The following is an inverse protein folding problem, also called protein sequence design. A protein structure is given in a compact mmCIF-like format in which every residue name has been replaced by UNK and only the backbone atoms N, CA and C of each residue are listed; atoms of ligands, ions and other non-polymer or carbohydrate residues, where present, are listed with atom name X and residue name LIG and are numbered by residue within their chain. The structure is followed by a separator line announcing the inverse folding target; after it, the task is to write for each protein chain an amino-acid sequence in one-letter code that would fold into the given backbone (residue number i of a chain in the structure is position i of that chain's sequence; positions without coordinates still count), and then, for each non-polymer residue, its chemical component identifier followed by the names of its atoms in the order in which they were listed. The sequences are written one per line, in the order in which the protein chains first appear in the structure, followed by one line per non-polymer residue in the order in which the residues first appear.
data_IF_146167688936
#
_entry.id   IF_146167688936
#
_cell.length_a   1.000
_cell.length_b   1.000
_cell.length_c   1.000
_cell.angle_alpha   90.00
_cell.angle_beta   90.00
_cell.angle_gamma   90.00
#
_symmetry.space_group_name_H-M   'P 1'
#
loop_
_entity.id
_entity.type
_entity.pdbx_description
1 polymer ?
#
# COMPACT_ATOMS: atom_id res chain seq x y z
N UNK A 1 40.20 -24.64 16.14
CA UNK A 1 39.51 -26.42 15.84
C UNK A 1 38.39 -25.68 14.91
N UNK A 2 38.55 -27.16 14.11
CA UNK A 2 37.36 -27.21 12.85
C UNK A 2 35.75 -26.54 12.98
N UNK A 3 35.67 -26.51 14.23
CA UNK A 3 34.31 -26.52 15.32
C UNK A 3 33.80 -24.46 15.27
N UNK A 4 35.51 -24.15 15.75
CA UNK A 4 34.85 -22.87 15.32
C UNK A 4 34.95 -22.05 14.13
N UNK A 5 35.68 -22.63 12.87
CA UNK A 5 35.92 -22.26 11.46
C UNK A 5 34.35 -22.41 10.87
N UNK A 6 34.03 -23.42 11.07
CA UNK A 6 32.43 -24.18 10.46
C UNK A 6 31.47 -22.86 11.40
N UNK A 7 31.38 -22.38 12.30
CA UNK A 7 30.96 -21.71 12.63
C UNK A 7 30.85 -20.24 12.22
N UNK A 8 31.90 -19.78 12.32
CA UNK A 8 32.55 -18.77 10.91
C UNK A 8 31.93 -18.93 10.15
N UNK A 9 32.37 -19.70 9.17
CA UNK A 9 32.05 -20.09 7.64
C UNK A 9 30.54 -20.01 7.40
N UNK A 10 29.78 -20.64 8.57
CA UNK A 10 28.23 -21.14 8.42
C UNK A 10 27.55 -19.75 8.69
N UNK A 11 28.40 -18.52 9.53
CA UNK A 11 28.10 -16.95 9.52
C UNK A 11 28.38 -15.95 8.91
N UNK A 12 29.82 -16.50 8.14
CA UNK A 12 29.89 -15.61 7.16
C UNK A 12 28.78 -16.18 5.97
N UNK A 13 28.46 -17.70 5.64
CA UNK A 13 27.45 -17.74 4.68
C UNK A 13 26.08 -17.16 4.73
N UNK A 14 25.78 -17.05 5.85
CA UNK A 14 24.14 -16.45 6.47
C UNK A 14 24.50 -14.88 6.52
N UNK A 15 25.48 -14.42 6.40
CA UNK A 15 25.68 -13.06 5.96
C UNK A 15 25.55 -12.46 4.87
N UNK A 16 26.19 -12.92 3.39
CA UNK A 16 26.51 -13.38 2.65
C UNK A 16 24.81 -13.51 2.08
N UNK A 17 24.30 -14.61 2.09
CA UNK A 17 22.83 -14.74 1.64
C UNK A 17 21.56 -13.34 2.10
N UNK A 18 21.84 -13.11 3.02
CA UNK A 18 21.15 -11.92 3.65
C UNK A 18 21.51 -10.67 3.04
N UNK A 19 22.77 -10.27 2.55
CA UNK A 19 22.94 -9.06 1.29
C UNK A 19 22.52 -8.99 0.18
N UNK A 20 21.36 -10.64 -0.47
CA UNK A 20 20.75 -10.36 -1.78
C UNK A 20 19.53 -9.84 -2.13
N UNK A 21 18.49 -9.76 -0.67
CA UNK A 21 17.38 -9.55 -0.21
C UNK A 21 17.43 -8.79 1.03
N UNK A 22 17.10 -6.73 0.68
CA UNK A 22 17.29 -6.33 2.01
C UNK A 22 15.63 -6.71 3.49
N UNK A 23 15.92 -7.00 4.66
CA UNK A 23 14.95 -7.69 5.19
C UNK A 23 13.41 -6.83 5.03
N UNK A 24 12.59 -7.15 4.80
CA UNK A 24 11.19 -7.11 4.75
C UNK A 24 10.85 -6.59 6.06
N UNK A 25 9.70 -5.35 5.83
CA UNK A 25 8.90 -4.76 7.10
C UNK A 25 7.34 -4.67 6.65
N UNK A 26 6.77 -5.56 8.28
CA UNK A 26 5.27 -5.07 7.99
C UNK A 26 4.57 -4.27 9.35
N UNK A 27 3.95 -3.39 9.33
CA UNK A 27 3.61 -2.78 10.06
C UNK A 27 2.23 -3.08 10.08
N UNK A 28 1.83 -3.78 11.48
CA UNK A 28 0.47 -3.98 11.72
C UNK A 28 -0.46 -2.80 12.08
N UNK A 29 -2.06 -2.94 11.79
CA UNK A 29 -2.81 -2.19 11.94
C UNK A 29 -2.43 -1.84 13.80
N UNK A 30 -2.57 -0.68 13.99
CA UNK A 30 -2.31 -0.01 15.49
C UNK A 30 -3.64 0.17 16.05
N UNK A 31 -3.61 -0.59 17.76
CA UNK A 31 -4.60 -0.58 18.28
C UNK A 31 -5.17 0.94 18.92
N UNK A 32 -6.73 0.81 18.43
CA UNK A 32 -7.36 1.98 18.67
C UNK A 32 -7.54 2.23 20.26
N UNK A 33 -7.14 3.19 21.54
CA UNK A 33 -6.97 3.02 22.83
C UNK A 33 -7.67 4.06 23.44
N UNK A 34 -8.46 5.00 22.43
CA UNK A 34 -9.34 5.88 22.57
C UNK A 34 -10.34 5.57 23.45
N UNK A 35 -10.78 4.79 23.80
CA UNK A 35 -12.33 3.76 24.48
C UNK A 35 -13.23 4.28 23.30
N UNK A 36 -13.02 4.64 21.88
CA UNK A 36 -14.02 5.00 21.05
C UNK A 36 -14.11 4.40 19.85
N UNK A 37 -14.71 3.13 19.70
CA UNK A 37 -14.79 2.95 18.48
C UNK A 37 -15.34 3.35 17.34
N UNK A 38 -16.01 4.78 17.11
CA UNK A 38 -15.94 6.02 15.64
C UNK A 38 -14.38 6.04 15.43
N UNK A 39 -13.44 6.14 16.48
CA UNK A 39 -12.31 6.21 16.20
C UNK A 39 -11.72 5.28 15.20
N UNK A 40 -11.70 4.30 15.20
CA UNK A 40 -11.26 3.18 14.58
C UNK A 40 -10.30 3.59 12.86
N UNK A 41 -11.57 4.31 11.88
CA UNK A 41 -10.92 4.73 10.59
C UNK A 41 -9.89 6.07 11.01
N UNK A 42 -9.41 6.52 12.16
CA UNK A 42 -8.33 7.86 12.59
C UNK A 42 -6.90 6.86 12.59
N UNK A 43 -7.42 5.93 12.92
CA UNK A 43 -6.31 4.89 13.80
C UNK A 43 -5.92 3.77 12.76
N UNK A 44 -6.79 3.54 12.10
CA UNK A 44 -6.19 2.39 10.61
C UNK A 44 -5.59 3.61 9.46
N UNK A 45 -6.53 5.27 9.70
CA UNK A 45 -5.14 6.01 8.45
C UNK A 45 -4.18 6.38 8.99
N UNK A 46 -3.76 6.71 10.28
CA UNK A 46 -2.40 6.86 10.71
C UNK A 46 -1.69 5.40 10.51
N UNK A 47 -1.81 4.35 10.32
CA UNK A 47 -1.53 2.90 10.44
C UNK A 47 -0.85 3.05 8.67
N UNK A 48 -2.07 3.23 7.87
CA UNK A 48 -1.86 3.31 6.35
C UNK A 48 -0.75 4.25 6.13
N UNK A 49 -0.70 5.47 6.38
CA UNK A 49 0.23 6.54 6.08
C UNK A 49 1.48 6.43 6.63
N UNK A 50 1.88 5.93 7.83
CA UNK A 50 2.83 5.12 8.12
C UNK A 50 3.38 3.59 7.30
N UNK A 51 2.85 3.11 6.75
CA UNK A 51 2.92 2.13 5.71
C UNK A 51 3.52 2.86 3.97
N UNK A 52 2.56 4.18 4.20
CA UNK A 52 2.94 4.17 2.71
C UNK A 52 4.13 5.07 2.81
N UNK A 53 4.66 5.89 3.96
CA UNK A 53 5.65 6.85 4.20
C UNK A 53 6.60 5.58 4.33
N UNK A 54 6.63 4.86 4.68
CA UNK A 54 7.95 3.38 4.59
C UNK A 54 8.19 3.04 3.31
N UNK A 55 7.05 2.54 2.68
CA UNK A 55 7.10 1.86 1.32
C UNK A 55 7.88 2.81 0.61
N UNK A 56 8.13 4.80 0.67
CA UNK A 56 8.51 5.52 -0.04
C UNK A 56 10.52 5.03 -0.09
N UNK A 57 10.57 4.62 1.18
CA UNK A 57 11.98 4.28 1.15
C UNK A 57 12.67 3.09 0.33
N UNK A 58 13.33 3.13 -0.38
CA UNK A 58 14.12 2.06 -1.23
C UNK A 58 14.86 1.13 -0.72
N UNK A 59 15.16 1.07 0.30
CA UNK A 59 16.39 0.96 1.04
C UNK A 59 15.76 -1.08 1.73
N UNK A 60 14.49 -1.02 1.56
CA UNK A 60 14.27 -2.54 2.39
C UNK A 60 12.43 -2.45 1.56
N UNK A 61 11.62 -3.68 1.66
CA UNK A 61 10.59 -3.91 0.87
C UNK A 61 9.52 -3.46 2.07
N UNK A 62 8.77 -3.28 2.25
CA UNK A 62 7.18 -2.94 3.06
C UNK A 62 5.81 -3.58 2.54
N UNK A 63 5.99 -4.35 3.25
CA UNK A 63 4.63 -5.37 3.15
C UNK A 63 3.24 -4.03 2.79
N UNK A 64 2.41 -4.81 2.03
CA UNK A 64 0.88 -3.49 2.04
C UNK A 64 0.56 -4.08 2.71
N UNK A 65 -0.61 -2.35 2.95
CA UNK A 65 -1.47 -2.58 3.80
C UNK A 65 -2.48 -3.30 3.90
N UNK A 66 -2.98 -4.10 2.60
CA UNK A 66 -4.23 -5.19 2.11
C UNK A 66 -3.61 -6.05 2.97
N UNK A 67 -2.38 -6.76 2.95
CA UNK A 67 -1.87 -7.96 3.87
C UNK A 67 -1.78 -7.76 5.15
N UNK A 68 -1.26 -6.74 5.72
CA UNK A 68 -0.86 -6.31 7.19
C UNK A 68 -2.24 -6.28 7.72
N UNK A 69 -3.32 -5.76 6.88
CA UNK A 69 -4.86 -5.40 7.75
C UNK A 69 -5.84 -6.42 8.16
N UNK A 70 -5.45 -7.48 7.25
CA UNK A 70 -5.81 -9.14 7.66
C UNK A 70 -5.64 -9.51 8.90
N UNK A 71 -4.53 -9.09 9.76
CA UNK A 71 -4.57 -9.14 10.65
C UNK A 71 -4.89 -8.40 12.00
N UNK A 72 -6.07 -7.53 11.48
CA UNK A 72 -6.76 -6.50 12.90
C UNK A 72 -7.60 -7.45 13.46
N UNK A 73 -7.22 -6.56 14.84
CA UNK A 73 -8.27 -7.49 15.83
C UNK A 73 -7.81 -8.84 16.26
N UNK A 74 -7.11 -9.41 15.62
CA UNK A 74 -6.79 -10.82 15.97
C UNK A 74 -5.82 -10.69 17.03
N UNK A 75 -5.98 -12.07 17.94
CA UNK A 75 -4.70 -12.17 18.90
C UNK A 75 -4.06 -13.37 18.63
N UNK A 76 -2.56 -12.94 18.05
CA UNK A 76 -1.12 -13.54 17.10
C UNK A 76 -0.29 -13.61 17.76
N UNK A 77 0.40 -14.83 17.47
CA UNK A 77 2.01 -14.79 17.58
C UNK A 77 2.09 -14.54 16.52
N UNK A 78 3.42 -13.11 16.85
CA UNK A 78 3.49 -12.20 15.56
C UNK A 78 4.97 -12.85 15.10
N UNK A 79 5.39 -14.49 15.43
CA UNK A 79 6.23 -15.07 14.67
C UNK A 79 5.62 -15.82 13.69
N UNK A 80 4.44 -16.32 13.77
CA UNK A 80 3.10 -16.92 12.61
C UNK A 80 2.74 -15.51 11.86
N UNK A 81 2.55 -14.72 12.22
CA UNK A 81 2.17 -12.94 11.68
C UNK A 81 3.39 -13.16 10.51
N UNK A 82 4.32 -13.00 10.87
CA UNK A 82 5.49 -12.78 10.09
C UNK A 82 5.98 -13.47 9.25
N UNK A 83 5.88 -14.88 9.34
CA UNK A 83 6.06 -15.98 8.01
C UNK A 83 5.14 -16.04 7.25
N UNK A 84 3.53 -15.61 7.76
CA UNK A 84 2.04 -15.06 6.88
C UNK A 84 2.92 -14.37 5.78
N UNK A 85 3.55 -13.02 6.39
CA UNK A 85 3.52 -12.09 5.62
C UNK A 85 5.27 -11.83 4.95
N UNK A 86 5.95 -12.85 5.08
CA UNK A 86 7.43 -13.25 4.17
C UNK A 86 8.35 -11.62 5.24
N UNK A 87 7.92 -11.28 6.50
CA UNK A 87 8.13 -9.72 7.09
C UNK A 87 9.42 -10.76 7.96
N UNK A 88 10.33 -9.84 7.99
CA UNK A 88 11.25 -9.80 8.97
C UNK A 88 11.41 -9.31 10.12
N UNK A 89 10.71 -7.90 9.82
CA UNK A 89 10.58 -7.14 11.22
C UNK A 89 9.10 -6.57 10.66
N UNK A 90 8.50 -6.71 12.30
CA UNK A 90 7.26 -5.98 12.83
C UNK A 90 7.24 -4.97 13.47
N UNK A 91 6.53 -3.80 12.85
CA UNK A 91 5.88 -2.57 14.00
C UNK A 91 4.26 -2.90 14.12
N UNK A 92 4.03 -2.79 15.52
CA UNK A 92 3.21 -2.56 16.08
C UNK A 92 2.65 -1.09 17.19
N UNK A 93 1.96 -0.99 16.80
CA UNK A 93 1.46 0.08 18.05
C UNK A 93 0.20 0.74 18.15
N UNK A 94 -0.29 1.93 19.41
CA UNK A 94 -1.30 2.09 19.40
C UNK A 94 -1.91 3.44 19.34
N UNK A 95 -2.65 3.98 19.08
CA UNK A 95 -3.13 5.44 19.29
C UNK A 95 -4.28 5.69 19.81
N UNK A 96 -4.20 6.60 20.94
CA UNK A 96 -5.13 7.63 21.61
C UNK A 96 -5.18 8.66 21.46
N UNK A 97 -6.50 9.12 21.23
CA UNK A 97 -6.96 10.24 20.84
C UNK A 97 -8.04 10.89 22.09
N UNK A 98 -7.64 11.51 22.74
CA UNK A 98 -8.04 12.61 23.77
C UNK A 98 -8.51 13.84 23.79
N UNK A 99 -9.70 14.54 23.31
CA UNK A 99 -9.98 15.70 22.89
C UNK A 99 -9.19 16.71 21.95
N UNK A 100 -8.10 17.31 22.29
CA UNK A 100 -7.04 18.11 21.49
C UNK A 100 -5.77 17.09 21.63
N UNK A 101 -5.57 16.16 22.24
CA UNK A 101 -4.46 15.40 22.60
C UNK A 101 -4.22 13.81 21.64
N UNK A 102 -3.08 13.45 21.35
CA UNK A 102 -2.94 12.50 20.33
C UNK A 102 -1.37 12.06 21.09
N UNK A 103 -1.65 10.37 21.05
CA UNK A 103 -0.55 9.38 21.89
C UNK A 103 -0.67 8.54 20.96
N UNK A 104 0.52 8.27 20.28
CA UNK A 104 0.87 7.20 19.43
C UNK A 104 1.87 6.51 19.83
N UNK A 105 2.06 5.40 20.38
CA UNK A 105 2.83 4.31 20.54
C UNK A 105 3.51 2.93 19.41
N UNK A 106 4.43 3.26 19.15
CA UNK A 106 5.13 2.09 17.94
C UNK A 106 6.56 1.58 18.88
N UNK A 107 6.43 0.20 18.23
CA UNK A 107 7.33 -0.70 18.55
C UNK A 107 7.47 -1.41 17.43
N UNK A 108 9.03 -1.75 17.55
CA UNK A 108 9.99 -2.18 16.37
C UNK A 108 10.50 -4.00 16.80
N UNK A 109 9.93 -5.18 16.68
CA UNK A 109 10.33 -6.11 16.27
C UNK A 109 11.15 -6.89 15.62
N UNK A 110 12.20 -7.82 15.74
CA UNK A 110 12.61 -8.65 15.41
C UNK A 110 11.80 -10.35 15.61
N UNK A 111 11.10 -10.54 14.29
CA UNK A 111 10.28 -11.80 14.59
C UNK A 111 10.89 -13.07 14.50
N UNK A 112 11.99 -12.98 13.86
CA UNK A 112 13.27 -14.16 13.87
C UNK A 112 13.83 -14.24 15.38
N UNK A 113 14.21 -13.10 15.70
CA UNK A 113 15.14 -13.80 17.12
C UNK A 113 13.93 -12.94 18.77
N UNK A 114 12.44 -13.05 18.26
CA UNK A 114 11.46 -12.95 19.09
C UNK A 114 11.85 -11.74 20.38
N UNK A 115 12.93 -10.61 19.86
CA UNK A 115 13.15 -9.34 21.10
C UNK A 115 12.48 -8.35 20.49
N UNK A 116 12.27 -7.48 20.79
CA UNK A 116 12.07 -5.78 20.57
C UNK A 116 13.42 -4.95 20.31
N UNK A 117 13.63 -4.96 19.30
CA UNK A 117 15.20 -3.80 18.93
C UNK A 117 14.59 -2.42 19.22
N UNK A 118 13.41 -1.43 19.48
CA UNK A 118 12.88 -0.40 19.94
C UNK A 118 11.76 -0.61 20.23
N UNK A 119 11.27 0.58 21.07
CA UNK A 119 9.99 1.22 21.53
C UNK A 119 9.84 3.04 21.52
N UNK A 120 8.94 3.35 21.23
CA UNK A 120 8.71 4.92 21.37
C UNK A 120 7.79 5.37 21.65
N UNK A 121 7.58 6.63 21.90
CA UNK A 121 6.06 7.18 22.63
C UNK A 121 6.03 8.59 21.79
N UNK A 122 5.20 8.53 21.59
CA UNK A 122 4.99 10.41 20.83
C UNK A 122 3.59 11.19 21.47
N UNK A 123 3.60 11.58 22.57
CA UNK A 123 2.48 12.69 22.89
C UNK A 123 2.54 14.21 22.56
N UNK A 124 1.30 14.61 21.73
CA UNK A 124 1.56 15.83 20.94
C UNK A 124 0.06 16.41 20.86
N UNK A 125 -0.47 17.36 20.25
CA UNK A 125 -1.35 17.86 19.78
C UNK A 125 -1.97 16.95 18.44
N UNK A 126 -3.63 17.14 18.05
CA UNK A 126 -4.01 16.40 16.75
C UNK A 126 -3.52 17.67 15.83
N UNK A 127 -3.18 18.40 15.75
CA UNK A 127 -3.19 19.50 14.80
C UNK A 127 -1.13 19.37 14.27
N UNK A 128 -0.43 18.50 15.37
CA UNK A 128 0.83 18.36 14.58
C UNK A 128 0.86 16.53 14.44
N UNK A 129 -0.55 16.35 13.90
CA UNK A 129 -0.95 14.40 13.54
C UNK A 129 0.31 14.30 12.47
N UNK A 130 0.39 14.86 11.26
CA UNK A 130 1.22 14.53 10.26
C UNK A 130 2.71 14.71 10.30
N UNK A 131 3.29 15.97 11.23
CA UNK A 131 4.21 15.90 11.85
C UNK A 131 5.14 14.47 12.68
N UNK A 132 4.24 13.93 13.29
CA UNK A 132 4.21 12.98 14.27
C UNK A 132 3.81 11.48 13.15
N UNK A 133 3.63 11.08 12.52
CA UNK A 133 3.55 10.48 11.60
C UNK A 133 4.95 10.18 10.61
N UNK A 134 5.85 11.45 10.28
CA UNK A 134 6.89 11.69 9.46
C UNK A 134 7.73 10.86 10.68
N UNK A 135 8.05 11.66 12.19
CA UNK A 135 8.80 11.40 13.10
C UNK A 135 8.61 10.05 13.31
N UNK A 136 7.39 9.12 13.47
CA UNK A 136 7.29 7.74 13.62
C UNK A 136 7.86 6.69 12.71
N UNK A 137 7.63 7.01 10.82
CA UNK A 137 7.93 6.50 9.92
C UNK A 137 9.53 6.46 9.90
N UNK A 138 10.04 7.56 10.26
CA UNK A 138 11.56 8.25 10.28
C UNK A 138 12.18 7.34 11.23
N UNK A 139 11.94 7.32 12.62
CA UNK A 139 12.30 6.50 13.96
C UNK A 139 12.26 5.11 13.27
N UNK A 140 11.17 4.48 13.04
CA UNK A 140 11.46 2.70 12.24
C UNK A 140 12.62 2.77 11.06
N UNK A 141 12.44 3.43 10.00
CA UNK A 141 13.08 3.39 8.68
C UNK A 141 15.00 3.85 9.31
N UNK A 142 15.51 4.64 10.13
CA UNK A 142 16.21 4.54 10.70
C UNK A 142 16.90 3.07 11.78
N UNK A 143 15.65 2.34 12.25
CA UNK A 143 16.36 1.43 12.75
C UNK A 143 16.12 -0.10 11.95
N UNK A 144 15.97 -0.23 10.78
CA UNK A 144 15.81 -0.89 9.97
C UNK A 144 16.92 -0.65 8.83
N UNK A 145 17.06 0.19 8.49
CA UNK A 145 18.19 1.00 7.58
C UNK A 145 18.93 1.76 8.10
N UNK A 146 19.94 1.53 8.97
CA UNK A 146 20.99 2.63 9.79
C UNK A 146 21.71 3.61 8.61
N UNK A 147 22.06 2.92 7.38
CA UNK A 147 22.45 3.68 6.23
C UNK A 147 22.36 4.68 5.51
N UNK A 148 20.58 5.08 5.84
CA UNK A 148 19.32 6.09 5.19
C UNK A 148 20.49 7.50 5.61
N UNK A 149 20.56 8.14 4.21
CA UNK A 149 21.07 9.47 3.74
C UNK A 149 20.11 10.29 4.25
N UNK A 150 20.18 11.88 4.76
CA UNK A 150 19.20 12.47 5.24
C UNK A 150 18.61 13.38 3.97
N UNK A 151 19.31 12.84 2.95
CA UNK A 151 18.53 12.94 1.66
C UNK A 151 17.70 12.31 1.15
N UNK A 152 17.21 11.40 1.24
CA UNK A 152 16.15 10.76 1.49
C UNK A 152 15.37 10.72 2.25
N UNK A 153 15.49 11.21 3.36
CA UNK A 153 14.32 12.33 4.07
C UNK A 153 13.43 13.08 3.92
N UNK A 154 14.30 14.45 2.95
CA UNK A 154 13.79 15.38 2.09
C UNK A 154 12.99 14.94 1.26
N UNK A 155 12.93 13.95 0.79
CA UNK A 155 11.83 13.29 -0.53
C UNK A 155 10.40 13.04 0.26
N UNK A 156 10.34 12.60 1.37
CA UNK A 156 9.47 12.11 2.44
C UNK A 156 8.11 13.39 2.47
N UNK A 157 9.09 13.83 2.17
CA UNK A 157 8.07 15.32 3.04
C UNK A 157 7.02 15.46 1.21
N UNK A 158 6.14 14.52 1.41
CA UNK A 158 4.24 14.34 1.32
C UNK A 158 3.78 16.01 1.11
N UNK A 159 3.12 16.32 -0.17
CA UNK A 159 2.29 17.53 -0.24
C UNK A 159 1.14 16.94 1.13
N UNK A 160 1.58 17.65 2.69
CA UNK A 160 0.73 17.38 3.62
C UNK A 160 -1.07 17.98 3.68
N UNK A 161 -1.78 17.31 3.84
CA UNK A 161 -3.55 18.01 3.57
C UNK A 161 -3.13 19.03 5.09
N UNK A 162 -3.19 20.60 4.16
CA UNK A 162 -3.92 21.68 4.61
C UNK A 162 -4.65 21.64 5.31
N UNK A 163 -6.01 20.92 5.64
CA UNK A 163 -6.78 20.74 6.65
C UNK A 163 -7.08 19.67 7.22
N UNK A 164 -7.31 19.45 8.73
CA UNK A 164 -7.61 18.26 9.50
C UNK A 164 -8.88 17.53 8.70
N UNK A 165 -9.67 18.63 8.86
CA UNK A 165 -11.12 18.26 8.30
C UNK A 165 -11.27 17.62 7.17
N UNK A 166 -10.42 17.53 6.17
CA UNK A 166 -10.63 17.63 4.84
C UNK A 166 -9.36 16.25 5.28
N UNK A 167 -8.66 16.09 5.74
CA UNK A 167 -7.81 14.72 5.97
C UNK A 167 -9.00 13.77 6.63
N UNK A 168 -9.69 13.93 7.68
CA UNK A 168 -10.81 13.21 8.58
C UNK A 168 -11.76 12.82 7.37
N UNK A 169 -12.07 13.52 6.38
CA UNK A 169 -12.98 13.17 5.28
C UNK A 169 -12.19 11.99 4.51
N UNK A 170 -11.12 12.36 4.00
CA UNK A 170 -10.51 11.33 3.14
C UNK A 170 -10.14 10.44 4.03
N UNK A 171 -10.00 10.19 5.32
CA UNK A 171 -9.75 8.88 5.95
C UNK A 171 -11.26 8.11 6.00
N UNK A 172 -11.89 8.48 6.23
CA UNK A 172 -13.91 8.15 5.94
C UNK A 172 -13.94 7.28 4.41
N UNK A 173 -13.19 8.21 3.28
CA UNK A 173 -13.84 7.73 2.12
C UNK A 173 -12.78 6.52 1.73
N UNK A 174 -11.58 6.32 2.50
CA UNK A 174 -10.93 5.52 2.64
C UNK A 174 -11.00 4.23 3.03
N UNK A 175 -12.44 4.42 4.41
CA UNK A 175 -12.32 3.30 5.04
C UNK A 175 -14.06 2.71 4.43
N UNK A 176 -14.96 3.42 3.68
CA UNK A 176 -16.18 2.80 2.72
C UNK A 176 -15.41 2.14 1.17
N UNK A 177 -14.21 3.00 0.71
CA UNK A 177 -13.41 2.25 -0.42
C UNK A 177 -12.74 0.95 -0.08
N UNK A 178 -12.32 0.80 1.24
CA UNK A 178 -11.63 -0.91 1.79
C UNK A 178 -12.24 -1.67 1.98
N UNK A 179 -13.58 -1.12 2.69
CA UNK A 179 -14.73 -2.22 3.50
C UNK A 179 -15.75 -2.33 2.32
N UNK A 180 -15.69 -1.77 1.23
CA UNK A 180 -16.55 -2.14 -0.21
C UNK A 180 -16.64 -3.64 -0.40
N UNK A 181 -17.82 -4.26 -0.69
CA UNK A 181 -18.59 -5.37 -0.85
C UNK A 181 -18.47 -5.53 -2.01
N UNK A 182 -17.69 -6.26 -3.07
CA UNK A 182 -17.34 -6.52 -4.48
C UNK A 182 -18.46 -7.32 -5.10
N UNK A 183 -19.40 -7.91 -4.21
CA UNK A 183 -20.37 -8.81 -4.71
C UNK A 183 -21.79 -7.93 -4.37
N UNK A 184 -21.65 -6.82 -3.94
CA UNK A 184 -22.84 -5.65 -3.94
C UNK A 184 -22.67 -5.18 -5.35
N UNK A 185 -24.07 -5.63 -5.86
CA UNK A 185 -24.21 -5.14 -7.52
C UNK A 185 -24.73 -3.77 -7.44
N UNK A 186 -24.88 -3.19 -6.03
CA UNK A 186 -25.30 -1.38 -6.03
C UNK A 186 -23.94 -0.47 -5.63
N UNK A 187 -22.63 -1.00 -5.51
CA UNK A 187 -21.79 -0.79 -5.22
C UNK A 187 -21.84 0.75 -4.45
N UNK A 188 -22.74 0.74 -2.96
CA UNK A 188 -22.90 1.51 -2.12
C UNK A 188 -21.92 2.16 -1.38
N UNK A 189 -20.65 0.86 -0.96
CA UNK A 189 -19.84 1.52 -0.54
C UNK A 189 -18.53 2.30 -1.16
N UNK A 190 -18.35 1.67 -2.68
CA UNK A 190 -18.10 2.98 -3.40
C UNK A 190 -18.66 4.21 -3.71
N UNK A 191 -19.93 4.14 -3.85
CA UNK A 191 -20.49 5.45 -4.23
C UNK A 191 -20.29 6.37 -2.72
N UNK A 192 -20.22 6.22 -1.47
CA UNK A 192 -20.45 6.34 -0.38
C UNK A 192 -18.84 7.13 -0.20
N UNK A 193 -17.62 6.25 -0.45
CA UNK A 193 -16.35 6.12 -0.45
C UNK A 193 -16.25 7.75 -1.54
N UNK A 194 -17.14 7.71 -2.96
CA UNK A 194 -16.83 9.19 -3.91
C UNK A 194 -17.57 10.69 -3.34
N UNK A 195 -18.71 10.28 -2.01
CA UNK A 195 -19.40 11.34 -1.55
C UNK A 195 -17.87 11.73 -0.70
N UNK A 196 -17.27 10.85 0.39
CA UNK A 196 -16.02 11.57 1.43
C UNK A 196 -15.54 11.96 0.41
N UNK A 197 -14.90 11.77 -0.34
CA UNK A 197 -13.51 12.39 -1.78
C UNK A 197 -14.00 13.61 -2.17
N UNK A 198 -14.97 13.71 -2.47
CA UNK A 198 -15.52 14.71 -2.76
C UNK A 198 -15.50 16.04 -1.70
N UNK A 199 -16.21 15.15 -0.49
CA UNK A 199 -16.32 16.77 0.23
C UNK A 199 -15.08 17.11 0.85
N UNK A 200 -13.76 15.74 1.17
CA UNK A 200 -12.58 15.78 1.19
C UNK A 200 -11.66 17.58 0.57
N UNK A 201 -12.19 17.16 -1.15
CA UNK A 201 -11.67 17.93 -1.82
C UNK A 201 -12.59 19.81 -1.79
N UNK A 202 -13.64 19.32 -1.55
CA UNK A 202 -14.31 21.09 -0.69
C UNK A 202 -13.71 21.42 0.21
N UNK A 203 -12.98 20.75 1.01
CA UNK A 203 -12.50 21.18 2.23
C UNK A 203 -11.19 21.95 1.85
N UNK A 204 -10.45 20.98 0.97
CA UNK A 204 -9.03 21.00 0.70
C UNK A 204 -8.79 20.40 -0.61
N UNK A 205 -8.81 21.14 -1.46
CA UNK A 205 -8.84 21.49 -3.35
C UNK A 205 -7.52 20.98 -3.57
N UNK A 206 -6.25 21.05 -2.77
CA UNK A 206 -5.17 20.71 -2.96
C UNK A 206 -4.50 18.90 -2.51
N UNK A 207 -5.42 18.33 -2.44
CA UNK A 207 -5.30 17.06 -1.73
C UNK A 207 -5.48 15.84 -2.72
N UNK A 208 -4.49 16.07 -3.37
CA UNK A 208 -4.25 14.75 -4.37
C UNK A 208 -4.55 13.60 -4.45
N UNK A 209 -4.56 12.89 -3.23
CA UNK A 209 -4.97 11.30 -2.92
C UNK A 209 -6.30 11.02 -3.34
N UNK A 210 -7.08 12.39 -2.68
CA UNK A 210 -8.88 12.13 -2.78
C UNK A 210 -8.93 12.59 -4.53
N UNK A 211 -8.17 13.56 -5.08
CA UNK A 211 -8.42 13.16 -6.52
C UNK A 211 -8.22 11.50 -7.37
N UNK A 212 -6.71 11.27 -6.60
CA UNK A 212 -6.67 9.69 -7.31
C UNK A 212 -7.31 8.90 -6.87
N UNK A 213 -7.79 8.69 -5.34
CA UNK A 213 -8.99 7.87 -5.29
C UNK A 213 -10.33 8.13 -6.27
N UNK A 214 -11.05 8.78 -6.54
CA UNK A 214 -12.15 9.42 -6.78
C UNK A 214 -12.05 8.80 -8.59
N UNK A 215 -10.91 8.68 -9.38
CA UNK A 215 -10.34 8.26 -10.62
C UNK A 215 -10.67 7.04 -10.38
N UNK A 216 -9.96 5.70 -9.37
CA UNK A 216 -9.90 4.92 -8.77
C UNK A 216 -11.09 4.13 -8.99
N UNK A 217 -12.28 4.87 -8.52
CA UNK A 217 -13.67 4.63 -7.93
C UNK A 217 -14.21 4.49 -9.25
N UNK A 218 -13.91 5.74 -10.59
CA UNK A 218 -14.41 5.26 -12.04
C UNK A 218 -13.92 4.30 -12.58
N UNK A 219 -13.02 3.34 -12.36
CA UNK A 219 -12.77 1.96 -12.56
C UNK A 219 -13.27 1.26 -11.86
N UNK A 220 -13.73 0.99 -11.28
CA UNK A 220 -14.12 0.36 -10.35
C UNK A 220 -15.96 0.14 -11.00
N UNK A 221 -16.27 1.75 -11.00
CA UNK A 221 -17.80 1.49 -11.82
C UNK A 221 -17.90 1.01 -13.42
N UNK A 222 -16.62 0.60 -14.24
CA UNK A 222 -16.67 0.46 -15.16
C UNK A 222 -16.32 -1.23 -14.98
N UNK A 223 -15.47 -1.61 -14.34
CA UNK A 223 -15.39 -2.95 -13.92
C UNK A 223 -16.47 -3.59 -14.04
N UNK A 224 -17.60 -2.87 -12.63
CA UNK A 224 -18.58 -3.81 -12.20
C UNK A 224 -20.02 -3.20 -13.14
N UNK A 225 -19.81 -2.64 -13.85
CA UNK A 225 -21.03 -2.66 -15.06
C UNK A 225 -21.91 -1.40 -14.31
N UNK A 226 -21.53 -0.93 -13.54
CA UNK A 226 -22.20 0.39 -12.70
C UNK A 226 -22.25 1.53 -13.28
N UNK A 227 -21.45 1.99 -14.33
CA UNK A 227 -21.59 2.87 -14.78
C UNK A 227 -22.34 3.47 -16.19
N UNK A 228 -23.32 4.43 -16.08
CA UNK A 228 -24.72 5.25 -16.56
C UNK A 228 -24.15 5.30 -17.46
N UNK A 229 -23.00 6.31 -17.63
CA UNK A 229 -22.27 6.71 -19.12
C UNK A 229 -21.01 6.18 -19.15
N UNK A 230 -20.50 4.99 -19.56
CA UNK A 230 -18.62 4.60 -19.64
C UNK A 230 -17.71 6.09 -20.10
N UNK A 231 -18.68 6.54 -21.02
CA UNK A 231 -17.61 7.80 -21.56
C UNK A 231 -17.40 9.03 -20.82
N UNK A 232 -18.57 9.58 -19.86
CA UNK A 232 -18.23 10.52 -19.57
C UNK A 232 -17.36 10.04 -17.99
N UNK A 233 -17.73 8.30 -17.71
CA UNK A 233 -16.31 7.93 -16.41
C UNK A 233 -15.35 8.28 -16.74
N UNK A 234 -14.76 7.71 -17.96
CA UNK A 234 -13.40 7.46 -18.49
C UNK A 234 -12.98 9.11 -18.88
N UNK A 235 -14.03 10.38 -18.85
CA UNK A 235 -13.11 11.39 -18.90
C UNK A 235 -13.25 11.89 -18.20
N UNK A 236 -14.19 11.15 -16.64
CA UNK A 236 -14.36 11.84 -15.22
C UNK A 236 -12.87 11.27 -14.75
N UNK A 237 -12.19 10.13 -14.93
CA UNK A 237 -11.53 9.39 -14.53
C UNK A 237 -9.86 10.24 -14.92
N UNK A 238 -9.77 10.44 -16.25
CA UNK A 238 -8.84 11.04 -16.91
C UNK A 238 -8.68 12.72 -16.32
N UNK A 239 -9.73 13.62 -15.81
CA UNK A 239 -9.81 14.79 -15.46
C UNK A 239 -9.21 14.98 -14.10
N UNK A 240 -9.65 13.73 -12.99
CA UNK A 240 -9.29 13.81 -11.60
C UNK A 240 -7.95 12.98 -11.76
N UNK A 241 -7.58 12.04 -12.17
CA UNK A 241 -6.31 11.79 -12.59
C UNK A 241 -5.37 12.99 -13.04
N UNK A 242 -5.59 13.74 -13.80
CA UNK A 242 -4.34 14.24 -14.33
C UNK A 242 -4.51 15.90 -13.11
N UNK A 243 -5.46 16.25 -12.30
CA UNK A 243 -5.53 16.71 -10.95
C UNK A 243 -4.90 16.68 -10.39
N UNK A 244 -4.74 15.35 -9.75
CA UNK A 244 -4.09 14.42 -8.67
C UNK A 244 -2.56 14.36 -9.14
N UNK A 245 -2.09 14.33 -10.42
CA UNK A 245 -1.03 14.28 -10.74
C UNK A 245 -0.40 15.79 -10.86
N UNK A 246 -0.86 16.59 -11.39
CA UNK A 246 -0.34 18.42 -11.81
C UNK A 246 -0.14 18.83 -10.21
N UNK A 247 -1.28 18.10 -8.76
CA UNK A 247 -0.92 18.64 -7.30
C UNK A 247 0.38 17.81 -6.47
N UNK A 248 0.55 16.10 -7.30
CA UNK A 248 1.64 15.57 -7.03
C UNK A 248 2.18 14.98 -8.11
N UNK A 249 3.11 15.38 -8.79
CA UNK A 249 3.82 14.46 -10.01
C UNK A 249 4.03 13.18 -9.26
N UNK A 250 4.70 12.98 -8.31
CA UNK A 250 5.25 11.73 -7.44
C UNK A 250 4.32 10.67 -6.79
N UNK A 251 2.72 11.01 -6.91
CA UNK A 251 1.88 10.10 -6.37
C UNK A 251 1.64 9.26 -7.20
N UNK A 252 2.04 7.94 -6.68
CA UNK A 252 1.79 6.49 -7.42
C UNK A 252 -0.13 6.30 -7.70
N UNK A 253 -0.47 6.75 -6.54
CA UNK A 253 -2.27 6.51 -7.20
C UNK A 253 -2.86 7.40 -7.81
N UNK A 254 -1.87 8.50 -8.14
CA UNK A 254 -2.33 9.83 -9.33
C UNK A 254 -2.05 8.93 -10.82
N UNK A 255 -0.63 8.26 -10.57
CA UNK A 255 -0.63 7.71 -11.88
C UNK A 255 -1.29 6.32 -12.40
N UNK A 256 -1.60 5.57 -10.68
CA UNK A 256 -1.98 4.11 -11.09
C UNK A 256 -3.59 4.70 -11.99
N UNK A 257 -4.17 5.82 -11.23
CA UNK A 257 -5.85 6.39 -12.16
C UNK A 257 -5.87 6.65 -13.49
N UNK A 258 -5.13 7.92 -13.99
CA UNK A 258 -4.19 7.89 -14.87
C UNK A 258 -3.81 6.42 -15.98
N UNK A 259 -3.05 5.59 -15.51
CA UNK A 259 -3.10 4.14 -15.94
C UNK A 259 -4.18 3.46 -15.73
N UNK A 260 -5.23 3.69 -15.44
CA UNK A 260 -6.45 2.97 -15.33
C UNK A 260 -6.87 3.16 -16.60
N UNK A 261 -7.16 4.72 -16.25
CA UNK A 261 -7.96 5.93 -17.84
C UNK A 261 -7.47 5.37 -19.00
N UNK A 262 -6.24 5.23 -19.03
CA UNK A 262 -5.32 5.14 -20.34
C UNK A 262 -5.45 3.64 -20.94
N UNK A 263 -5.89 2.30 -19.91
CA UNK A 263 -6.18 1.10 -20.15
C UNK A 263 -7.41 0.71 -21.03
N UNK A 264 -8.54 1.55 -20.05
CA UNK A 264 -9.98 1.29 -20.33
C UNK A 264 -9.89 2.00 -22.04
N UNK A 265 -9.44 3.17 -22.26
CA UNK A 265 -9.28 3.74 -23.54
C UNK A 265 -8.29 2.68 -24.30
N UNK A 266 -7.63 1.60 -24.18
CA UNK A 266 -7.04 0.51 -25.49
C UNK A 266 -5.71 1.45 -25.77
N UNK A 267 -5.33 2.86 -24.74
CA UNK A 267 -4.07 3.30 -24.83
C UNK A 267 -3.19 2.67 -24.07
N UNK A 268 -2.59 1.64 -24.63
CA UNK A 268 -1.89 0.22 -23.78
C UNK A 268 -0.32 1.44 -23.54
N UNK A 269 0.35 1.93 -24.42
CA UNK A 269 1.23 3.20 -24.20
C UNK A 269 1.19 3.61 -23.06
N UNK A 270 0.55 4.65 -22.94
CA UNK A 270 0.21 5.72 -22.05
C UNK A 270 0.06 4.78 -20.61
N UNK A 271 -0.75 3.74 -20.32
CA UNK A 271 -1.03 2.87 -19.76
C UNK A 271 0.28 2.48 -19.15
N UNK A 272 1.05 1.68 -19.66
CA UNK A 272 2.44 1.32 -18.90
C UNK A 272 2.92 2.31 -18.92
N UNK A 273 3.53 3.20 -19.50
CA UNK A 273 4.21 4.33 -18.83
C UNK A 273 3.98 5.29 -17.73
N UNK A 274 2.61 5.53 -17.29
CA UNK A 274 2.01 5.68 -16.31
C UNK A 274 2.45 5.09 -15.06
N UNK A 275 2.01 3.60 -15.26
CA UNK A 275 2.26 2.32 -14.28
C UNK A 275 3.96 2.28 -13.79
N UNK A 276 4.65 2.10 -14.99
CA UNK A 276 6.40 2.15 -14.78
C UNK A 276 6.64 3.79 -13.78
N UNK A 277 6.25 4.86 -14.06
CA UNK A 277 6.37 5.69 -13.46
C UNK A 277 5.85 5.60 -11.89
N UNK A 278 4.48 5.20 -11.34
CA UNK A 278 4.20 4.92 -10.41
C UNK A 278 4.80 3.64 -9.47
N UNK A 279 5.95 2.85 -10.30
CA UNK A 279 6.34 1.60 -9.79
C UNK A 279 7.65 2.23 -9.37
N UNK A 280 8.12 3.57 -10.46
CA UNK A 280 9.28 4.41 -10.12
C UNK A 280 9.30 4.62 -8.76
N UNK A 281 8.41 5.84 -8.79
CA UNK A 281 8.05 6.72 -7.11
C UNK A 281 8.05 5.88 -6.20
N UNK A 282 7.51 4.40 -6.07
CA UNK A 282 7.47 3.91 -5.08
C UNK A 282 7.43 2.55 -5.53
N UNK A 283 8.61 1.79 -5.62
CA UNK A 283 8.68 0.52 -5.62
C UNK A 283 8.26 -1.29 -4.66
N UNK A 284 7.77 0.06 -3.82
CA UNK A 284 7.33 -1.21 -2.71
C UNK A 284 5.70 -1.57 -2.68
N UNK A 285 5.10 -0.42 -3.26
CA UNK A 285 3.79 -0.35 -3.45
C UNK A 285 3.09 -1.33 -4.40
N UNK A 286 2.63 -2.35 -3.70
CA UNK A 286 2.06 -3.60 -4.44
C UNK A 286 0.97 -3.38 -5.17
N UNK A 287 0.57 -2.26 -5.11
CA UNK A 287 -0.98 -1.94 -5.99
C UNK A 287 -0.54 -1.55 -7.20
N UNK A 288 1.01 -0.63 -7.09
CA UNK A 288 1.58 0.07 -9.12
C UNK A 288 2.00 -1.13 -9.27
N UNK A 289 2.43 -2.53 -8.88
CA UNK A 289 3.39 -3.69 -9.37
C UNK A 289 1.96 -4.61 -10.03
N UNK A 290 0.71 -4.20 -9.13
CA UNK A 290 -0.55 -5.41 -10.12
C UNK A 290 -1.13 -4.83 -10.78
N UNK A 291 -0.91 -3.33 -11.07
CA UNK A 291 -1.34 -2.73 -12.12
C UNK A 291 -0.62 -2.71 -13.43
N UNK A 292 0.67 -2.53 -13.36
CA UNK A 292 1.87 -2.65 -14.35
C UNK A 292 1.65 -3.76 -15.13
N UNK A 293 1.79 -4.92 -14.02
CA UNK A 293 1.51 -6.46 -14.55
C UNK A 293 0.41 -6.72 -15.29
N UNK A 294 -0.18 -6.19 -14.96
CA UNK A 294 -2.24 -6.15 -15.52
C UNK A 294 -1.96 -5.74 -16.93
N UNK A 295 -1.69 -4.33 -16.84
CA UNK A 295 -1.45 -3.64 -18.14
C UNK A 295 -0.58 -4.50 -18.96
N UNK A 296 0.89 -4.57 -18.84
CA UNK A 296 1.60 -4.86 -19.67
C UNK A 296 1.19 -6.25 -20.01
N UNK A 297 -0.02 -7.53 -19.40
CA UNK A 297 -0.25 -8.66 -19.82
C UNK A 297 -1.45 -8.44 -20.96
N UNK A 298 -2.05 -7.51 -20.43
CA UNK A 298 -2.92 -7.36 -21.90
C UNK A 298 -2.56 -6.58 -22.73
N UNK A 299 -1.66 -5.82 -23.04
CA UNK A 299 -0.44 -5.46 -23.59
C UNK A 299 0.43 -6.11 -24.33
N UNK A 300 0.46 -7.57 -23.86
CA UNK A 300 1.67 -8.42 -24.90
C UNK A 300 2.94 -8.25 -24.20
N UNK A 301 3.16 -7.88 -23.18
CA UNK A 301 4.18 -7.59 -22.62
C UNK A 301 4.35 -8.61 -21.14
N UNK A 302 3.95 -10.08 -21.62
CA UNK A 302 3.81 -11.23 -20.90
C UNK A 302 5.12 -11.65 -20.02
N UNK A 303 5.89 -11.51 -20.30
CA UNK A 303 7.36 -11.86 -19.29
C UNK A 303 7.62 -10.78 -18.32
N UNK A 304 7.71 -9.37 -18.55
CA UNK A 304 7.57 -8.50 -17.80
C UNK A 304 6.33 -8.45 -16.93
N UNK A 305 5.26 -8.57 -17.22
CA UNK A 305 3.84 -8.78 -16.48
C UNK A 305 4.04 -9.82 -15.43
N UNK A 306 4.62 -11.04 -15.74
CA UNK A 306 5.02 -12.10 -14.96
C UNK A 306 6.03 -11.32 -13.63
N UNK A 307 7.14 -10.83 -14.21
CA UNK A 307 7.77 -10.54 -13.10
C UNK A 307 7.68 -9.45 -11.61
N UNK A 308 7.22 -8.74 -12.77
CA UNK A 308 6.17 -7.25 -11.62
C UNK A 308 5.17 -8.10 -10.95
N UNK A 309 4.42 -9.05 -11.38
CA UNK A 309 2.79 -9.34 -10.44
C UNK A 309 3.66 -10.54 -9.53
N UNK A 310 4.36 -11.11 -9.86
CA UNK A 310 5.01 -11.93 -9.03
C UNK A 310 5.89 -11.48 -7.69
N UNK A 311 6.57 -10.04 -7.60
CA UNK A 311 6.72 -8.94 -6.70
C UNK A 311 5.49 -8.57 -5.98
N UNK A 312 4.70 -8.31 -6.95
CA UNK A 312 3.23 -7.80 -5.96
C UNK A 312 2.62 -8.86 -4.98
N UNK A 313 3.47 -10.45 -5.63
CA UNK A 313 3.06 -11.16 -4.52
C UNK A 313 3.28 -10.94 -3.46
N UNK A 314 4.97 -10.97 -3.60
CA UNK A 314 5.86 -10.80 -2.42
C UNK A 314 5.59 -9.77 -1.27
N UNK A 315 4.92 -8.91 -1.92
CA UNK A 315 4.76 -7.35 -1.01
C UNK A 315 3.25 -7.51 -0.69
N UNK A 316 2.43 -8.33 -0.83
CA UNK A 316 1.07 -8.44 -0.61
C UNK A 316 0.54 -10.15 -0.41
N UNK A 317 1.18 -10.70 0.12
CA UNK A 317 0.78 -12.43 0.20
C UNK A 317 -0.35 -13.23 0.80
N UNK A 318 -1.05 -12.17 1.49
CA UNK A 318 -2.26 -12.81 1.89
C UNK A 318 -3.06 -11.40 2.20
N UNK A 319 -3.28 -10.90 0.18
CA UNK A 319 -4.44 -10.08 -0.30
C UNK A 319 -5.32 -9.92 -0.18
N UNK A 320 -6.52 -9.56 0.70
CA UNK A 320 -7.88 -10.07 0.63
C UNK A 320 -8.47 -9.87 -1.02
N UNK A 321 -7.77 -9.17 -1.79
CA UNK A 321 -8.23 -9.31 -3.12
C UNK A 321 -6.84 -10.23 -4.39
N UNK A 322 -6.61 -10.90 -3.68
CA UNK A 322 -5.11 -12.03 -3.89
C UNK A 322 -5.80 -12.61 -5.62
N UNK A 323 -7.01 -12.78 -5.72
CA UNK A 323 -7.59 -13.45 -6.67
C UNK A 323 -6.77 -12.34 -7.68
N UNK A 324 -6.97 -10.87 -7.54
CA UNK A 324 -7.03 -10.26 -9.25
C UNK A 324 -5.31 -10.36 -8.85
N UNK A 325 -4.33 -10.73 -8.27
CA UNK A 325 -3.40 -10.55 -8.48
C UNK A 325 -2.61 -12.16 -9.31
N UNK A 326 -3.24 -13.32 -8.95
CA UNK A 326 -3.46 -14.48 -9.56
C UNK A 326 -3.73 -14.07 -11.25
N UNK A 327 -5.25 -13.48 -11.12
CA UNK A 327 -5.83 -13.15 -12.43
C UNK A 327 -4.99 -12.98 -13.42
N UNK A 328 -4.06 -11.81 -13.05
CA UNK A 328 -3.10 -10.97 -14.32
C UNK A 328 -1.90 -12.43 -14.22
N UNK A 329 -1.08 -12.89 -13.62
CA UNK A 329 -0.13 -13.34 -13.21
C UNK A 329 -1.13 -14.96 -14.79
N UNK A 330 -2.17 -15.48 -14.23
CA UNK A 330 -2.69 -16.32 -15.36
C UNK A 330 -2.81 -15.78 -16.60
N UNK A 331 -3.19 -14.78 -17.48
CA UNK A 331 -3.21 -13.85 -18.45
C UNK A 331 -1.84 -13.90 -18.67
N UNK A 332 -0.68 -13.97 -17.87
CA UNK A 332 0.65 -13.71 -18.48
C UNK A 332 1.54 -15.02 -18.81
N UNK A 333 0.58 -15.91 -18.19
CA UNK A 333 1.13 -17.17 -18.60
C UNK A 333 0.41 -17.50 -19.80
N UNK A 334 -0.58 -17.15 -19.82
CA UNK A 334 -1.46 -18.10 -21.23
C UNK A 334 -0.36 -17.43 -22.52
N UNK A 335 -0.32 -16.00 -22.41
CA UNK A 335 0.18 -15.40 -23.33
C UNK A 335 1.56 -15.65 -24.11
N UNK A 336 2.47 -16.33 -22.46
CA UNK A 336 3.56 -17.48 -22.70
C UNK A 336 3.75 -18.76 -23.28
N UNK A 337 2.26 -19.57 -23.76
CA UNK A 337 2.57 -20.76 -23.18
C UNK A 337 2.32 -21.50 -22.15
N UNK A 338 2.81 -20.88 -21.09
CA UNK A 338 2.94 -21.86 -19.75
C UNK A 338 1.57 -22.26 -19.53
N UNK A 339 0.89 -23.50 -19.84
CA UNK A 339 -0.36 -23.62 -19.64
C UNK A 339 -0.82 -24.29 -18.14
N UNK A 340 0.96 -24.92 -17.72
CA UNK A 340 0.62 -25.65 -16.71
C UNK A 340 0.48 -24.82 -15.67
N UNK A 341 1.46 -23.84 -15.48
CA UNK A 341 1.52 -22.42 -14.69
C UNK A 341 0.41 -21.53 -14.82
N UNK A 342 -0.26 -21.98 -15.76
CA UNK A 342 -1.35 -20.62 -16.11
C UNK A 342 -2.53 -21.37 -15.10
N UNK A 343 -2.71 -22.65 -15.29
CA UNK A 343 -3.87 -23.77 -14.80
C UNK A 343 -3.22 -23.47 -12.90
N UNK A 344 -2.52 -23.25 -12.30
CA UNK A 344 -2.10 -23.38 -10.97
C UNK A 344 -2.26 -21.80 -10.37
N UNK A 345 -2.04 -20.77 -11.41
CA UNK A 345 -2.42 -19.60 -10.99
C UNK A 345 -3.73 -19.00 -11.14
N UNK A 346 -5.09 -20.24 -11.81
CA UNK A 346 -6.27 -19.88 -11.72
C UNK A 346 -6.81 -20.94 -11.15
N UNK A 347 -6.07 -21.81 -10.62
CA UNK A 347 -6.45 -22.53 -9.32
C UNK A 347 -6.38 -21.99 -7.81
N UNK A 348 -5.33 -20.85 -7.45
CA UNK A 348 -5.62 -19.78 -6.73
C UNK A 348 -6.20 -19.06 -6.64
N UNK A 349 -6.43 -18.06 -7.90
CA UNK A 349 -7.01 -17.54 -8.38
C UNK A 349 -8.74 -17.36 -7.62
N UNK A 350 -9.38 -19.12 -7.33
CA UNK A 350 -10.33 -19.85 -6.98
C UNK A 350 -10.35 -19.89 -5.52
N UNK A 351 -9.67 -19.95 -4.96
CA UNK A 351 -9.17 -20.70 -3.71
C UNK A 351 -9.89 -18.72 -2.21
#
# INVERSE_FOLDING_TARGET
SEDSEKRENAFQIQSEESDKNPPSIAVLPFKNMSGDPEQDYFVDGITEDIITNLSLWRTFPVISRNSSFTFKDKSLNLKEVANDLGARYIVEGSVRKGGNRLRITAQLIDAQGDHHLWSEKWDRTIEDIFDVQDEVSEAIARRVAPSVTGNELKRLSRIRPKNLSAWEEYLQGLKSYNDRNYSDTDNQGLREACRHFERAISLDETLSDAYAYLALCGFWDLVHFTSEDSKATLEMMKNRGRKAETLNPENPLALIGLAAHYFFSGDFVNAINHAEKAVNYNPSYALSLWWLGLIQAHGGKFQEAETVILKALELSPVDPEIERIYGALYCSYLGQKKYTEALEASDKALQ
#
